data_IF_256819462311
#
_entry.id   IF_256819462311
#
_cell.length_a   1.000
_cell.length_b   1.000
_cell.length_c   1.000
_cell.angle_alpha   90.00
_cell.angle_beta   90.00
_cell.angle_gamma   90.00
#
_symmetry.space_group_name_H-M   'P 1'
#
loop_
_entity.id
_entity.type
_entity.pdbx_description
1 polymer ?
#
# COMPACT_ATOMS: atom_id res chain seq x y z
N UNK A 1 -27.46 -9.40 0.94
CA UNK A 1 -25.91 -9.52 1.37
C UNK A 1 -25.61 -8.14 2.44
N UNK A 2 -24.78 -8.57 3.74
CA UNK A 2 -24.55 -7.56 4.38
C UNK A 2 -23.54 -6.70 4.06
N UNK A 3 -23.75 -5.39 4.26
CA UNK A 3 -22.33 -4.55 4.25
C UNK A 3 -21.20 -5.00 4.88
N UNK A 4 -20.97 -5.22 6.12
CA UNK A 4 -19.95 -5.75 6.73
C UNK A 4 -19.83 -7.53 6.65
N UNK A 5 -19.92 -7.90 5.54
CA UNK A 5 -19.47 -9.67 4.81
C UNK A 5 -17.95 -9.71 5.65
N UNK A 6 -17.78 -11.27 5.70
CA UNK A 6 -16.74 -11.55 5.76
C UNK A 6 -15.47 -11.22 4.93
N UNK A 7 -15.72 -11.39 3.79
CA UNK A 7 -14.30 -11.01 2.81
C UNK A 7 -14.06 -9.52 2.96
N UNK A 8 -15.22 -8.28 2.58
CA UNK A 8 -15.10 -7.04 3.00
C UNK A 8 -14.52 -6.51 4.66
N UNK A 9 -14.66 -7.63 5.74
CA UNK A 9 -13.92 -7.25 7.12
C UNK A 9 -12.46 -7.84 6.71
N UNK A 10 -12.46 -8.68 6.07
CA UNK A 10 -11.04 -9.08 5.87
C UNK A 10 -10.18 -7.93 4.80
N UNK A 11 -10.58 -7.33 3.84
CA UNK A 11 -9.90 -6.54 3.51
C UNK A 11 -9.67 -5.23 4.03
N UNK A 12 -10.88 -4.79 4.55
CA UNK A 12 -10.66 -3.71 6.02
C UNK A 12 -9.84 -3.72 6.43
N UNK A 13 -9.54 -4.44 7.37
CA UNK A 13 -8.39 -5.29 8.86
C UNK A 13 -7.12 -5.39 7.71
N UNK A 14 -6.93 -6.31 6.55
CA UNK A 14 -5.81 -6.34 6.14
C UNK A 14 -5.30 -4.17 5.65
N UNK A 15 -6.56 -3.98 4.77
CA UNK A 15 -5.93 -2.01 4.33
C UNK A 15 -5.43 -1.61 5.71
N UNK A 16 -6.22 -1.79 7.12
CA UNK A 16 -5.50 -1.07 8.44
C UNK A 16 -4.44 -1.38 8.49
N UNK A 17 -4.02 -2.66 9.08
CA UNK A 17 -2.75 -3.12 8.89
C UNK A 17 -1.62 -2.64 7.72
N UNK A 18 -2.16 -2.73 6.38
CA UNK A 18 -0.82 -2.62 5.51
C UNK A 18 -0.76 -0.69 5.37
N UNK A 19 -2.15 -0.12 5.61
CA UNK A 19 -1.88 1.40 5.41
C UNK A 19 -1.22 2.07 6.53
N UNK A 20 -1.31 1.42 7.72
CA UNK A 20 -0.72 2.25 8.97
C UNK A 20 0.98 1.57 8.22
N UNK A 21 1.06 0.48 8.71
CA UNK A 21 3.05 0.03 8.32
C UNK A 21 3.32 0.66 6.91
N UNK A 22 2.46 1.14 6.21
CA UNK A 22 3.49 1.79 5.18
C UNK A 22 3.32 3.53 5.62
N UNK A 23 2.54 4.04 6.12
CA UNK A 23 2.27 5.16 6.37
C UNK A 23 3.62 5.76 7.61
N UNK A 24 3.50 4.79 8.13
CA UNK A 24 4.63 4.85 9.36
C UNK A 24 6.57 4.28 8.55
N UNK A 25 6.44 3.51 7.82
CA UNK A 25 7.70 3.91 7.52
C UNK A 25 7.82 4.66 6.06
N UNK A 26 6.91 5.12 5.06
CA UNK A 26 7.22 6.43 4.51
C UNK A 26 7.67 7.55 5.18
N UNK A 27 7.30 7.66 6.45
CA UNK A 27 7.34 8.85 7.75
C UNK A 27 9.18 8.50 8.28
N UNK A 28 9.29 7.38 8.94
CA UNK A 28 10.69 6.82 9.28
C UNK A 28 11.53 6.92 8.66
N UNK A 29 11.65 6.44 7.54
CA UNK A 29 12.79 6.52 6.42
C UNK A 29 13.59 7.79 6.21
N UNK A 30 12.47 8.79 5.82
CA UNK A 30 13.44 9.86 5.54
C UNK A 30 13.91 10.99 6.99
N UNK A 31 12.83 10.20 8.03
CA UNK A 31 13.57 11.19 8.91
C UNK A 31 14.51 10.13 9.51
N UNK A 32 14.91 9.26 9.81
CA UNK A 32 16.04 8.27 9.87
C UNK A 32 17.50 8.75 8.80
N UNK A 33 17.32 9.16 8.01
CA UNK A 33 17.83 9.69 7.07
C UNK A 33 18.11 11.60 7.44
N UNK A 34 17.73 11.93 7.83
CA UNK A 34 17.55 13.88 8.34
C UNK A 34 18.57 13.04 9.29
N UNK A 35 18.12 12.35 10.38
CA UNK A 35 18.74 12.36 11.97
C UNK A 35 20.61 11.83 11.43
N UNK A 36 20.18 11.31 10.37
CA UNK A 36 22.02 11.09 10.34
C UNK A 36 22.71 11.93 9.60
N UNK A 37 22.30 12.52 8.19
CA UNK A 37 22.99 13.30 7.48
C UNK A 37 22.74 14.61 7.99
N UNK A 38 21.99 15.26 8.75
CA UNK A 38 21.68 16.79 9.22
C UNK A 38 21.37 17.60 8.29
N UNK A 39 20.50 16.98 7.34
CA UNK A 39 20.37 17.89 5.62
C UNK A 39 18.87 17.34 5.45
N UNK A 40 18.41 18.84 6.02
CA UNK A 40 16.99 19.21 5.55
C UNK A 40 16.56 19.07 4.38
N UNK A 41 17.01 19.69 3.47
CA UNK A 41 17.29 19.91 2.03
C UNK A 41 17.09 18.22 1.21
N UNK A 42 17.85 17.80 1.96
CA UNK A 42 18.17 16.12 1.61
C UNK A 42 16.83 15.34 2.07
N UNK A 43 16.15 15.69 2.69
CA UNK A 43 14.59 14.99 3.45
C UNK A 43 13.42 15.48 2.35
N UNK A 44 13.94 17.19 1.97
CA UNK A 44 12.55 17.69 1.33
C UNK A 44 12.66 16.69 0.11
N UNK A 45 13.82 16.70 -0.92
CA UNK A 45 14.20 16.20 -2.18
C UNK A 45 14.11 14.83 -2.16
N UNK A 46 14.38 13.60 -1.24
CA UNK A 46 13.76 12.64 -1.11
C UNK A 46 12.40 12.03 -1.01
N UNK A 47 11.90 12.50 -0.38
CA UNK A 47 10.46 12.73 0.42
C UNK A 47 9.60 13.26 -1.38
N UNK A 48 9.84 14.62 -2.00
CA UNK A 48 9.23 14.55 -2.79
C UNK A 48 9.39 13.89 -4.16
N UNK A 49 10.84 13.62 -4.53
CA UNK A 49 11.07 12.54 -6.02
C UNK A 49 10.21 11.37 -5.29
N UNK A 50 10.39 10.77 -4.00
CA UNK A 50 9.47 9.65 -4.13
C UNK A 50 7.75 9.58 -3.89
N UNK A 51 7.55 10.62 -4.24
CA UNK A 51 5.82 10.50 -4.80
C UNK A 51 5.64 10.75 -6.65
N UNK A 52 6.53 10.92 -7.03
CA UNK A 52 6.69 10.83 -8.36
C UNK A 52 6.06 9.79 -9.13
N UNK A 53 6.91 8.64 -8.72
CA UNK A 53 6.21 7.16 -9.29
C UNK A 53 4.99 6.92 -9.01
N UNK A 54 4.21 7.29 -7.94
CA UNK A 54 2.89 6.77 -7.68
C UNK A 54 1.97 7.54 -8.68
N UNK A 55 2.55 9.29 -8.85
CA UNK A 55 1.77 9.51 -9.81
C UNK A 55 1.04 8.88 -11.48
N UNK A 56 2.59 8.34 -11.83
CA UNK A 56 2.54 7.13 -12.97
C UNK A 56 1.90 5.74 -12.67
N UNK A 57 1.93 5.62 -11.00
CA UNK A 57 1.88 3.87 -11.07
C UNK A 57 0.43 4.12 -11.62
N UNK A 58 -0.45 4.71 -10.34
CA UNK A 58 -1.99 5.01 -10.43
C UNK A 58 -2.73 4.44 -11.11
N UNK A 59 -2.75 5.31 -12.45
CA UNK A 59 -3.79 4.91 -13.47
C UNK A 59 -3.12 3.64 -14.19
N UNK A 60 -1.71 3.05 -14.29
CA UNK A 60 -1.68 1.37 -14.56
C UNK A 60 -2.23 0.57 -13.64
N UNK A 61 -2.22 1.20 -12.41
CA UNK A 61 -2.58 0.23 -11.43
C UNK A 61 -4.13 -0.38 -11.44
N UNK A 62 -5.49 0.77 -12.13
CA UNK A 62 -6.47 0.72 -12.32
C UNK A 62 -6.41 -0.24 -13.84
N UNK A 63 -5.72 0.16 -14.36
CA UNK A 63 -5.68 -0.76 -15.55
C UNK A 63 -5.69 -2.27 -15.25
N UNK A 64 -4.15 -2.34 -14.96
CA UNK A 64 -4.34 -3.74 -14.07
C UNK A 64 -5.16 -4.82 -13.25
N UNK A 65 -5.89 -3.77 -12.41
CA UNK A 65 -7.07 -4.36 -11.84
C UNK A 65 -8.19 -4.24 -12.62
N UNK A 66 -8.30 -3.86 -13.74
CA UNK A 66 -9.89 -4.35 -14.91
C UNK A 66 -9.28 -5.66 -15.10
N UNK A 67 -7.98 -5.94 -15.45
CA UNK A 67 -7.63 -6.96 -15.58
C UNK A 67 -7.49 -8.69 -15.64
N UNK A 68 -6.54 -8.00 -14.02
CA UNK A 68 -6.20 -9.32 -13.15
C UNK A 68 -7.01 -9.55 -11.61
N UNK A 69 -6.98 -10.51 -11.43
CA UNK A 69 -8.12 -10.51 -10.22
C UNK A 69 -7.46 -9.99 -8.53
N UNK A 70 -8.12 -8.66 -8.40
CA UNK A 70 -7.78 -8.29 -7.31
C UNK A 70 -7.12 -8.60 -6.61
N UNK A 71 -7.55 -9.96 -5.84
CA UNK A 71 -6.59 -10.11 -4.74
C UNK A 71 -5.39 -10.53 -4.65
N UNK A 72 -4.97 -11.79 -6.44
CA UNK A 72 -3.71 -11.97 -6.03
C UNK A 72 -2.87 -10.46 -6.42
N UNK A 73 -3.67 -9.42 -6.78
CA UNK A 73 -2.68 -8.05 -7.27
C UNK A 73 -2.38 -7.65 -5.70
N UNK A 74 -3.30 -7.49 -4.91
CA UNK A 74 -3.33 -7.02 -3.53
C UNK A 74 -2.66 -7.70 -2.21
N UNK A 75 -2.43 -9.44 -2.68
CA UNK A 75 -1.31 -10.54 -1.87
C UNK A 75 -0.21 -10.22 -2.58
N UNK A 76 0.17 -10.30 -3.60
CA UNK A 76 1.54 -9.53 -4.66
C UNK A 76 2.29 -8.36 -3.93
N UNK A 77 1.33 -7.61 -4.16
CA UNK A 77 1.72 -5.89 -3.75
C UNK A 77 2.35 -6.19 -2.07
N UNK A 78 1.29 -6.85 -1.17
CA UNK A 78 1.94 -6.92 0.60
C UNK A 78 3.15 -7.84 0.28
N UNK A 79 2.93 -8.67 -0.08
CA UNK A 79 4.28 -9.82 -0.25
C UNK A 79 5.51 -9.07 -0.49
N UNK A 80 5.48 -8.22 -1.64
CA UNK A 80 6.71 -7.09 -2.41
C UNK A 80 6.74 -6.13 -1.55
N UNK A 81 5.96 -5.64 -0.54
CA UNK A 81 6.37 -4.76 0.27
C UNK A 81 7.16 -5.35 1.80
N UNK A 82 7.04 -6.59 1.64
CA UNK A 82 7.13 -6.95 3.05
C UNK A 82 8.61 -7.34 2.78
N UNK A 83 9.15 -7.69 1.56
CA UNK A 83 9.98 -7.99 0.84
C UNK A 83 11.04 -7.18 0.87
N UNK A 84 10.42 -5.63 -0.04
CA UNK A 84 11.34 -4.89 0.23
C UNK A 84 11.94 -4.37 1.34
N UNK A 85 11.42 -4.21 2.36
CA UNK A 85 11.61 -3.77 3.73
C UNK A 85 12.10 -4.82 4.29
N UNK A 86 12.58 -5.78 4.30
CA UNK A 86 13.10 -6.84 5.11
C UNK A 86 14.52 -6.37 4.15
N UNK A 87 14.73 -6.56 2.98
CA UNK A 87 16.24 -6.21 1.78
C UNK A 87 16.54 -4.90 2.19
N UNK A 88 15.96 -4.27 2.71
CA UNK A 88 16.31 -2.50 3.50
C UNK A 88 16.89 -2.75 4.84
N UNK A 89 16.05 -3.85 5.29
CA UNK A 89 16.60 -4.21 6.73
C UNK A 89 18.28 -4.54 6.86
N UNK A 90 18.51 -5.20 5.26
CA UNK A 90 20.35 -6.11 5.32
C UNK A 90 20.51 -5.28 5.11
N UNK A 91 20.16 -4.45 3.73
CA UNK A 91 21.37 -3.46 3.31
C UNK A 91 21.40 -2.48 4.40
N UNK A 92 20.80 -1.94 4.85
CA UNK A 92 20.80 -1.04 6.15
C UNK A 92 22.30 -1.12 6.37
N UNK A 93 23.58 0.05 6.76
CA UNK A 93 24.61 -0.44 6.86
C UNK A 93 25.89 -0.78 5.75
N UNK A 94 25.53 -1.31 5.00
CA UNK A 94 26.23 -1.52 3.76
C UNK A 94 26.18 -1.09 2.24
N UNK A 95 25.49 -0.34 2.64
CA UNK A 95 25.20 0.60 1.20
C UNK A 95 24.86 1.87 1.77
N UNK A 96 25.13 3.11 0.46
CA UNK A 96 24.75 4.15 0.55
C UNK A 96 23.58 4.81 0.88
N UNK A 97 23.49 4.93 2.28
CA UNK A 97 22.27 5.35 2.39
C UNK A 97 20.89 6.23 2.36
N UNK A 98 21.54 7.22 1.18
CA UNK A 98 20.39 8.46 0.82
C UNK A 98 19.78 6.91 -0.16
N UNK A 99 20.86 6.48 -1.20
CA UNK A 99 20.19 6.18 -2.11
C UNK A 99 19.85 4.56 -1.59
N UNK A 100 19.56 3.83 -0.79
CA UNK A 100 18.85 3.15 -0.33
C UNK A 100 17.42 3.62 0.31
N UNK A 101 17.51 4.78 0.84
CA UNK A 101 16.31 4.83 1.67
C UNK A 101 15.18 5.93 0.14
N UNK A 102 15.97 5.97 -1.12
CA UNK A 102 15.44 7.01 -1.94
C UNK A 102 14.76 5.62 -2.81
N UNK A 103 15.33 4.74 -3.09
CA UNK A 103 15.21 3.71 -3.53
C UNK A 103 13.83 3.01 -3.23
N UNK A 104 13.86 2.19 -1.59
CA UNK A 104 12.98 1.89 -0.48
C UNK A 104 11.96 2.67 -0.87
N UNK A 105 11.65 4.21 -0.86
CA UNK A 105 10.46 4.86 -0.78
C UNK A 105 9.82 5.05 -2.17
N UNK A 106 10.41 5.02 -3.42
CA UNK A 106 10.17 4.99 -4.70
C UNK A 106 9.00 3.73 -4.73
N UNK A 107 10.00 2.67 -4.44
CA UNK A 107 9.13 1.57 -4.59
C UNK A 107 7.63 1.64 -3.71
N UNK A 108 8.29 1.67 -2.46
CA UNK A 108 6.49 1.97 -1.71
C UNK A 108 5.78 2.91 -2.17
N UNK A 109 6.17 3.86 -2.41
CA UNK A 109 5.24 4.78 -3.15
C UNK A 109 4.42 4.19 -4.52
N UNK A 110 5.31 3.68 -5.30
CA UNK A 110 4.64 2.79 -6.71
C UNK A 110 3.93 1.48 -6.33
N UNK A 111 4.17 0.85 -5.18
CA UNK A 111 3.19 -0.01 -4.68
C UNK A 111 1.64 0.60 -4.54
N UNK A 112 2.00 1.81 -3.70
CA UNK A 112 0.89 2.28 -2.97
C UNK A 112 -0.30 2.78 -4.33
N UNK A 113 0.63 3.27 -5.03
CA UNK A 113 -0.20 3.49 -6.09
C UNK A 113 -1.20 2.88 -6.84
N UNK A 114 -0.62 1.60 -6.94
CA UNK A 114 -1.00 0.44 -7.76
C UNK A 114 -2.50 -0.69 -6.90
N UNK A 115 -1.87 -0.38 -5.82
CA UNK A 115 -2.68 -0.96 -4.35
C UNK A 115 -4.09 -0.15 -4.21
N UNK A 116 -4.24 1.07 -4.21
CA UNK A 116 -4.85 2.01 -3.79
C UNK A 116 -6.70 1.81 -4.72
N UNK A 117 -5.89 2.24 -5.97
CA UNK A 117 -6.85 1.32 -6.81
C UNK A 117 -7.17 0.33 -7.13
N UNK A 118 -7.05 -0.90 -7.14
CA UNK A 118 -7.22 -2.19 -6.88
C UNK A 118 -7.95 -2.41 -5.53
N UNK A 119 -7.82 -2.05 -5.08
CA UNK A 119 -9.00 -2.16 -3.41
C UNK A 119 -10.32 -1.52 -3.66
N UNK A 120 -10.48 -0.31 -4.17
CA UNK A 120 -11.55 0.74 -4.92
C UNK A 120 -12.02 -0.18 -5.66
N UNK A 121 -11.57 -0.79 -6.85
CA UNK A 121 -11.91 -2.12 -7.82
C UNK A 121 -12.43 -3.26 -7.35
N UNK A 122 -12.02 -3.45 -6.44
CA UNK A 122 -12.57 -4.95 -5.63
C UNK A 122 -14.13 -4.34 -4.98
N UNK A 123 -14.02 -3.37 -4.56
CA UNK A 123 -15.40 -3.35 -3.11
C UNK A 123 -16.88 -3.83 -4.01
N UNK A 124 -17.08 -3.24 -5.39
CA UNK A 124 -18.21 -3.99 -6.16
C UNK A 124 -18.24 -5.70 -6.04
N UNK A 125 -17.24 -6.23 -6.16
CA UNK A 125 -17.72 -7.73 -6.01
C UNK A 125 -17.70 -8.31 -4.39
N UNK A 126 -17.49 -7.37 -3.50
CA UNK A 126 -17.56 -7.41 -1.80
C UNK A 126 -18.44 -7.43 -1.38
N UNK A 127 -19.48 -6.43 -1.66
CA UNK A 127 -20.32 -5.10 -1.17
C UNK A 127 -21.55 -5.60 -2.06
N UNK A 128 -23.20 -5.61 -1.89
CA UNK A 128 -24.01 -5.37 -2.20
C UNK A 128 -23.82 -3.64 -2.87
N UNK A 129 -24.54 -3.51 -4.41
CA UNK A 129 -24.82 -2.42 -4.81
C UNK A 129 -25.19 -0.90 -4.23
N UNK A 130 -26.31 -1.10 -2.72
CA UNK A 130 -26.40 -0.38 -2.65
C UNK A 130 -25.48 0.39 -1.07
N UNK A 131 -24.52 -0.71 -0.82
CA UNK A 131 -23.30 -0.47 0.47
C UNK A 131 -21.80 0.18 -0.32
N UNK A 132 -22.01 -0.08 -1.67
CA UNK A 132 -20.20 0.24 -2.15
C UNK A 132 -20.34 1.84 -1.79
N UNK A 133 -21.22 2.83 -1.57
CA UNK A 133 -20.72 3.64 -1.12
C UNK A 133 -20.20 4.08 0.03
N UNK A 134 -20.88 3.37 1.05
CA UNK A 134 -20.19 3.49 2.54
C UNK A 134 -19.05 2.36 2.49
N UNK A 135 -19.24 1.31 1.52
CA UNK A 135 -17.68 0.92 1.74
C UNK A 135 -16.59 1.51 1.20
N UNK A 136 -16.63 2.26 0.09
CA UNK A 136 -16.04 3.23 -0.16
C UNK A 136 -15.17 4.11 0.66
N UNK A 137 -16.50 4.90 1.53
CA UNK A 137 -16.13 5.59 2.78
C UNK A 137 -15.48 5.40 3.24
N UNK A 138 -15.67 4.01 3.81
CA UNK A 138 -14.80 2.93 5.30
C UNK A 138 -13.64 3.17 5.00
N UNK A 139 -13.00 2.52 3.52
CA UNK A 139 -11.67 2.74 2.71
C UNK A 139 -10.97 3.72 3.00
N UNK A 140 -11.60 4.71 2.10
CA UNK A 140 -11.13 6.13 2.50
C UNK A 140 -10.95 6.94 4.09
N UNK A 141 -11.57 6.54 4.95
CA UNK A 141 -11.40 7.30 5.89
C UNK A 141 -9.97 6.06 6.87
N UNK A 142 -9.88 4.70 6.35
CA UNK A 142 -8.75 4.20 7.15
C UNK A 142 -7.41 4.35 6.66
N UNK A 143 -7.60 5.12 5.24
CA UNK A 143 -6.85 5.99 4.31
C UNK A 143 -6.25 7.29 5.04
N UNK A 144 -7.40 7.70 5.31
CA UNK A 144 -7.20 9.31 6.15
C UNK A 144 -6.51 9.50 7.18
N UNK A 145 -6.92 8.53 7.83
CA UNK A 145 -6.20 7.77 9.57
C UNK A 145 -5.00 7.51 9.60
N UNK A 146 -4.83 6.72 8.48
CA UNK A 146 -3.23 6.07 8.50
C UNK A 146 -2.14 7.71 8.06
N UNK A 147 -2.37 8.43 7.18
CA UNK A 147 -2.48 9.13 6.85
C UNK A 147 -1.75 10.23 7.80
N UNK A 148 -2.69 10.48 8.58
CA UNK A 148 -2.40 11.92 9.49
C UNK A 148 -2.09 11.22 10.87
N UNK A 149 -2.73 9.56 11.27
CA UNK A 149 -2.31 9.35 12.33
C UNK A 149 -0.33 8.69 12.58
N UNK A 150 -0.60 7.90 10.80
CA UNK A 150 0.89 6.92 10.88
C UNK A 150 2.72 8.05 10.81
N UNK A 151 2.05 9.52 10.34
CA UNK A 151 3.46 9.98 11.08
C UNK A 151 3.76 10.49 12.13
N UNK A 152 2.74 10.48 13.12
CA UNK A 152 2.81 10.43 14.19
C UNK A 152 3.15 9.24 15.03
N UNK A 153 2.72 8.21 14.61
CA UNK A 153 2.95 7.17 15.34
C UNK A 153 4.68 6.54 15.05
N UNK A 154 5.02 7.01 13.94
CA UNK A 154 6.25 6.30 13.08
C UNK A 154 7.39 7.68 13.77
N UNK A 155 6.73 8.85 14.12
CA UNK A 155 7.98 9.82 15.09
C UNK A 155 7.91 9.44 16.40
N UNK A 156 7.46 9.00 17.33
CA UNK A 156 7.50 8.64 18.61
C UNK A 156 8.02 7.43 18.62
N UNK A 157 7.60 6.30 17.81
CA UNK A 157 8.25 4.99 17.44
C UNK A 157 9.72 5.44 16.70
N UNK A 158 10.28 6.12 16.37
CA UNK A 158 11.45 6.71 15.70
C UNK A 158 12.16 6.97 16.78
N UNK A 159 11.60 7.95 17.63
CA UNK A 159 12.45 8.53 18.92
C UNK A 159 12.61 7.48 20.31
N UNK A 160 11.65 6.81 20.20
CA UNK A 160 12.49 5.58 21.91
C UNK A 160 13.00 4.32 20.64
N UNK A 161 12.40 3.77 19.74
CA UNK A 161 13.19 2.45 19.38
C UNK A 161 14.06 2.63 17.93
N UNK A 162 14.29 3.88 17.37
CA UNK A 162 15.32 4.19 16.07
C UNK A 162 14.51 3.16 14.83
N UNK A 163 15.22 3.09 13.81
CA UNK A 163 14.55 2.45 12.52
C UNK A 163 14.54 1.02 12.64
N UNK A 164 15.26 0.23 13.14
CA UNK A 164 15.51 -1.50 12.74
C UNK A 164 14.28 -1.76 13.12
N UNK A 165 14.03 -1.70 14.69
CA UNK A 165 12.37 -2.25 15.37
C UNK A 165 10.98 -1.84 14.36
N UNK A 166 11.05 -0.39 13.47
CA UNK A 166 10.28 -0.22 12.85
C UNK A 166 9.95 -0.31 11.46
N UNK A 167 11.07 -0.95 11.13
CA UNK A 167 11.12 -1.78 9.65
C UNK A 167 10.67 -3.39 9.80
N UNK A 168 11.05 -3.93 10.87
CA UNK A 168 10.82 -5.53 11.91
C UNK A 168 9.63 -4.89 11.26
N UNK A 169 8.80 -4.79 12.32
CA UNK A 169 7.32 -4.60 12.75
C UNK A 169 6.63 -4.20 11.55
N UNK A 170 7.12 -3.03 10.88
CA UNK A 170 6.09 -3.31 9.18
C UNK A 170 6.49 -4.37 8.28
N UNK A 171 7.65 -4.82 8.22
CA UNK A 171 7.64 -6.50 7.40
C UNK A 171 6.60 -7.19 7.97
N UNK A 172 6.79 -7.47 9.54
CA UNK A 172 5.35 -8.47 10.10
C UNK A 172 4.37 -8.03 9.49
N UNK A 173 3.40 -6.69 9.93
CA UNK A 173 2.32 -6.02 9.40
C UNK A 173 1.63 -6.65 8.09
N UNK A 174 3.12 -6.16 6.88
CA UNK A 174 2.62 -6.62 5.63
C UNK A 174 2.65 -7.88 5.21
N UNK A 175 3.49 -8.69 5.18
CA UNK A 175 3.82 -10.30 5.58
C UNK A 175 1.98 -10.34 6.09
N UNK A 176 1.50 -10.30 7.54
CA UNK A 176 0.27 -10.81 8.06
C UNK A 176 -0.76 -10.34 7.26
N UNK A 177 -0.75 -9.08 6.40
CA UNK A 177 -1.77 -8.42 6.10
C UNK A 177 -1.75 -9.33 4.53
N UNK A 178 -1.21 -9.82 3.76
CA UNK A 178 -0.48 -10.88 2.73
C UNK A 178 -1.51 -11.72 2.69
N UNK A 179 -1.03 -12.51 4.36
CA UNK A 179 -1.65 -14.02 5.02
C UNK A 179 -3.24 -13.81 4.64
N UNK A 180 -3.81 -12.58 5.31
CA UNK A 180 -5.14 -12.30 5.76
C UNK A 180 -6.11 -11.93 4.55
N UNK A 181 -5.24 -11.57 3.60
CA UNK A 181 -5.69 -11.38 1.78
C UNK A 181 -5.97 -12.65 1.18
N UNK A 182 -4.74 -13.34 1.64
CA UNK A 182 -5.30 -14.63 0.82
C UNK A 182 -6.21 -15.38 0.99
N UNK A 183 -7.51 -15.09 1.85
CA UNK A 183 -8.07 -15.65 2.87
C UNK A 183 -9.08 -14.99 1.59
N UNK A 184 -9.18 -13.83 1.33
CA UNK A 184 -10.32 -13.12 0.43
C UNK A 184 -10.75 -14.11 -0.73
N UNK A 185 -12.45 -14.23 -0.60
CA UNK A 185 -12.91 -14.66 -1.93
C UNK A 185 -13.56 -13.89 -3.16
N UNK A 186 -12.57 -13.25 -3.78
CA UNK A 186 -12.94 -12.06 -4.89
C UNK A 186 -13.39 -13.62 -5.86
N UNK A 187 -14.42 -13.58 -6.59
CA UNK A 187 -15.12 -14.07 -7.62
C UNK A 187 -14.64 -13.47 -8.61
N UNK A 188 -13.48 -14.47 -9.73
CA UNK A 188 -12.61 -13.99 -10.66
C UNK A 188 -13.66 -13.53 -12.07
N UNK A 189 -13.01 -12.20 -12.42
CA UNK A 189 -14.09 -11.76 -13.74
C UNK A 189 -13.57 -12.28 -14.90
N UNK A 190 -15.08 -13.49 -14.60
CA UNK A 190 -15.16 -14.09 -15.89
C UNK A 190 -15.18 -13.00 -17.55
N UNK A 191 -13.74 -13.08 -18.35
CA UNK A 191 -13.90 -12.17 -19.45
C UNK A 191 -14.68 -12.49 -20.13
N UNK A 192 -15.37 -11.00 -19.98
CA UNK A 192 -16.83 -10.41 -20.80
C UNK A 192 -15.82 -10.34 -21.82
N UNK A 193 -16.15 -11.15 -23.42
CA UNK A 193 -15.67 -11.51 -24.39
C UNK A 193 -16.65 -10.56 -25.21
N UNK A 194 -16.18 -9.14 -24.80
CA UNK A 194 -16.99 -8.11 -26.38
C UNK A 194 -16.34 -8.89 -27.86
N UNK A 195 -17.76 -9.32 -27.96
CA UNK A 195 -18.23 -10.25 -29.05
C UNK A 195 -19.16 -9.04 -29.78
N UNK A 196 -19.62 -7.68 -29.66
CA UNK A 196 -20.77 -7.17 -30.08
C UNK A 196 -20.33 -6.22 -30.30
N UNK A 197 -19.84 -5.43 -30.51
CA UNK A 197 -19.44 -3.57 -31.07
C UNK A 197 -18.87 -3.45 -32.50
N UNK A 198 -19.03 -4.47 -33.06
CA UNK A 198 -18.88 -3.94 -34.90
C UNK A 198 -20.05 -4.95 -35.73
N UNK A 199 -20.87 -4.07 -35.67
CA UNK A 199 -21.91 -4.18 -36.25
C UNK A 199 -23.13 -3.51 -36.64
N UNK A 200 -22.64 -2.81 -36.53
CA UNK A 200 -24.07 -1.31 -36.65
C UNK A 200 -23.48 0.02 -37.04
N UNK A 201 -22.84 0.45 -38.65
CA UNK A 201 -22.86 1.58 -39.19
C UNK A 201 -23.30 1.27 -40.68
#
# INVERSE_FOLDING_TARGET
MKLFNKDFILVLIGQIISLFGNSILRFALPLYMLNITKSASLFGIVSACSFIPMIFATPIGGLIADRINKRNIMVFLDFLTASITCISMVLMGKVNLVILILICLILLYSIQGIYQPTVQASIPFLVPSNDIIQANASINLVASLANLIGPVIGGILFGFWGIIPILYISGLCFFAAAIMEMFINIPSVKKYKDTKFLCSI
#
